data_IF_349893009511
#
_entry.id   IF_349893009511
#
_cell.length_a   1.000
_cell.length_b   1.000
_cell.length_c   1.000
_cell.angle_alpha   90.00
_cell.angle_beta   90.00
_cell.angle_gamma   90.00
#
_symmetry.space_group_name_H-M   'P 1'
#
loop_
_entity.id
_entity.type
_entity.pdbx_description
1 polymer ?
#
# COMPACT_ATOMS: atom_id res chain seq x y z
N UNK A 1 -17.46 -13.71 17.67
CA UNK A 1 -18.04 -13.60 16.42
C UNK A 1 -18.91 -11.96 15.97
N UNK A 2 -18.72 -11.02 17.07
CA UNK A 2 -19.50 -9.67 17.18
C UNK A 2 -18.33 -8.56 16.90
N UNK A 3 -17.00 -9.11 17.26
CA UNK A 3 -15.67 -7.84 17.28
C UNK A 3 -15.19 -7.88 14.78
N UNK A 4 -15.56 -8.65 14.45
CA UNK A 4 -15.66 -9.18 12.88
C UNK A 4 -16.56 -7.88 11.87
N UNK A 5 -17.16 -7.01 12.24
CA UNK A 5 -18.18 -6.69 11.06
C UNK A 5 -18.15 -5.14 11.29
N UNK A 6 -17.92 -4.50 12.10
CA UNK A 6 -18.10 -3.17 12.83
C UNK A 6 -16.86 -2.18 13.81
N UNK A 7 -15.35 -2.77 13.41
CA UNK A 7 -14.68 -1.79 13.90
C UNK A 7 -15.08 -0.58 12.29
N UNK A 8 -15.91 0.77 12.34
CA UNK A 8 -15.36 1.99 11.42
C UNK A 8 -14.14 2.59 12.27
N UNK A 9 -13.19 2.50 11.34
CA UNK A 9 -12.20 3.08 11.69
C UNK A 9 -12.14 4.64 12.55
N UNK A 10 -11.82 4.58 13.66
CA UNK A 10 -11.38 5.88 14.00
C UNK A 10 -10.96 7.03 13.65
N UNK A 11 -10.69 8.28 13.92
CA UNK A 11 -9.59 9.21 13.32
C UNK A 11 -8.15 8.91 13.68
N UNK A 12 -7.39 8.12 14.36
CA UNK A 12 -6.51 7.59 14.91
C UNK A 12 -6.11 7.27 13.85
N UNK A 13 -7.23 5.97 13.30
CA UNK A 13 -6.75 4.38 12.40
C UNK A 13 -6.99 5.15 10.84
N UNK A 14 -7.43 6.05 10.71
CA UNK A 14 -7.25 6.87 9.82
C UNK A 14 -6.35 7.82 9.39
N UNK A 15 -5.63 8.31 10.20
CA UNK A 15 -4.75 8.73 10.53
C UNK A 15 -3.36 7.95 9.92
N UNK A 16 -3.19 7.07 10.58
CA UNK A 16 -2.27 5.77 10.47
C UNK A 16 -2.18 5.23 9.02
N UNK A 17 -3.58 5.15 8.95
CA UNK A 17 -3.75 3.91 7.42
C UNK A 17 -3.21 4.89 6.06
N UNK A 18 -3.73 6.39 6.38
CA UNK A 18 -3.39 7.54 5.60
C UNK A 18 -2.07 7.88 5.54
N UNK A 19 -1.08 8.08 6.74
CA UNK A 19 0.25 8.19 6.78
C UNK A 19 1.31 7.22 6.22
N UNK A 20 0.62 5.78 6.23
CA UNK A 20 1.80 4.37 5.81
C UNK A 20 1.19 4.94 4.29
N UNK A 21 0.19 4.84 3.65
CA UNK A 21 0.11 5.08 2.56
C UNK A 21 0.63 5.82 1.50
N UNK A 22 0.51 6.96 2.10
CA UNK A 22 1.00 8.64 1.50
C UNK A 22 2.66 8.16 1.81
N UNK A 23 3.20 7.61 2.71
CA UNK A 23 4.78 7.54 2.93
C UNK A 23 5.65 6.67 1.37
N UNK A 24 4.31 5.18 1.14
CA UNK A 24 4.74 4.26 0.17
C UNK A 24 4.62 4.83 -0.79
N UNK A 25 3.33 5.57 -1.36
CA UNK A 25 3.16 5.89 -2.64
C UNK A 25 4.46 6.92 -2.86
N UNK A 26 4.69 8.18 -1.83
CA UNK A 26 6.24 8.64 -2.22
C UNK A 26 7.73 8.08 -2.39
N UNK A 27 7.52 6.69 -1.55
CA UNK A 27 8.99 6.19 -1.56
C UNK A 27 8.54 4.99 -3.46
N UNK A 28 7.10 5.05 -3.46
CA UNK A 28 7.28 4.13 -5.25
C UNK A 28 7.45 5.59 -6.44
N UNK A 29 7.17 6.84 -5.92
CA UNK A 29 6.67 7.38 -6.80
C UNK A 29 5.92 7.64 -7.51
N UNK A 30 4.54 6.86 -7.16
CA UNK A 30 3.32 6.69 -8.09
C UNK A 30 2.11 8.58 -8.06
N UNK A 31 0.89 8.19 -8.75
CA UNK A 31 -0.06 9.28 -8.65
C UNK A 31 -0.37 8.71 -7.66
N UNK A 32 -1.28 9.62 -6.82
CA UNK A 32 -2.87 9.45 -6.18
C UNK A 32 -3.99 8.70 -7.17
N UNK A 33 -3.98 9.35 -8.26
CA UNK A 33 -4.72 9.09 -9.55
C UNK A 33 -4.46 7.20 -10.31
N UNK A 34 -3.47 6.57 -9.82
CA UNK A 34 -3.07 5.30 -10.00
C UNK A 34 -3.99 4.38 -10.26
N UNK A 35 -4.08 3.27 -10.58
CA UNK A 35 -4.70 2.66 -10.44
C UNK A 35 -4.01 1.37 -8.82
N UNK A 36 -2.90 1.35 -8.96
CA UNK A 36 -1.89 0.85 -7.75
C UNK A 36 -1.89 1.65 -6.20
N UNK A 37 -2.68 3.00 -6.55
CA UNK A 37 -2.81 3.65 -5.74
C UNK A 37 -4.13 3.17 -4.99
N UNK A 38 -5.37 2.92 -5.41
CA UNK A 38 -6.47 2.17 -4.85
C UNK A 38 -6.15 0.88 -4.42
N UNK A 39 -5.28 -0.32 -4.89
CA UNK A 39 -5.27 -1.47 -4.77
C UNK A 39 -4.08 -1.54 -3.27
N UNK A 40 -3.43 -0.53 -3.48
CA UNK A 40 -2.97 -0.26 -2.43
C UNK A 40 -3.53 0.12 -1.18
N UNK A 41 -4.29 1.22 -1.21
CA UNK A 41 -4.65 1.57 -0.23
C UNK A 41 -5.32 0.10 0.33
N UNK A 42 -6.02 -0.33 -0.44
CA UNK A 42 -7.01 -1.76 0.14
C UNK A 42 -6.15 -2.85 1.24
N UNK A 43 -5.19 -2.96 0.52
CA UNK A 43 -4.05 -3.86 0.60
C UNK A 43 -3.77 -3.34 1.87
N UNK A 44 -3.07 -2.01 2.16
CA UNK A 44 -2.40 -1.79 3.55
C UNK A 44 -4.11 -1.20 4.67
N UNK A 45 -4.96 -1.16 4.45
CA UNK A 45 -6.16 -1.50 5.30
C UNK A 45 -6.68 -2.81 5.58
N UNK A 46 -6.17 -3.99 4.77
CA UNK A 46 -6.21 -4.98 4.93
C UNK A 46 -5.06 -5.53 6.40
N UNK A 47 -3.86 -5.38 6.14
CA UNK A 47 -2.39 -5.58 6.70
C UNK A 47 -2.97 -4.75 8.48
N UNK A 48 -3.78 -3.40 8.18
CA UNK A 48 -4.17 -2.78 9.58
C UNK A 48 -4.89 -3.84 10.63
N UNK A 49 -5.92 -4.60 9.59
CA UNK A 49 -6.94 -5.27 10.26
C UNK A 49 -6.53 -6.66 10.99
N UNK A 50 -5.48 -7.26 9.96
CA UNK A 50 -4.51 -8.36 10.63
C UNK A 50 -3.68 -8.01 11.65
N UNK A 51 -3.85 -6.95 12.39
CA UNK A 51 -3.25 -6.39 13.52
C UNK A 51 -1.57 -5.16 13.74
N UNK A 52 -1.77 -5.19 12.45
CA UNK A 52 -0.61 -4.06 12.17
C UNK A 52 -1.05 -2.34 12.63
N UNK A 53 -1.26 -2.44 14.18
CA UNK A 53 -1.92 -1.07 14.23
C UNK A 53 -1.44 -0.02 14.63
N UNK A 54 -0.04 0.25 14.38
CA UNK A 54 0.97 1.42 15.02
C UNK A 54 1.53 1.67 13.52
N UNK A 55 1.80 2.78 13.41
CA UNK A 55 2.73 3.29 11.73
C UNK A 55 4.04 2.45 11.85
N UNK A 56 4.62 1.99 12.76
CA UNK A 56 6.16 1.24 12.09
C UNK A 56 5.35 -0.14 12.18
N UNK A 57 4.57 -0.94 12.76
CA UNK A 57 4.39 -2.06 12.40
C UNK A 57 3.43 -2.49 10.87
N UNK A 58 2.75 -0.90 10.44
CA UNK A 58 2.52 -1.06 9.10
C UNK A 58 3.36 -0.74 7.86
N UNK A 59 4.04 0.09 8.25
CA UNK A 59 5.16 -0.08 7.39
C UNK A 59 5.90 -1.09 7.14
N UNK A 60 6.62 -1.86 8.09
CA UNK A 60 7.36 -3.37 8.32
C UNK A 60 6.35 -4.01 7.53
N UNK A 61 5.11 -4.51 7.47
CA UNK A 61 4.32 -5.13 7.14
C UNK A 61 3.78 -5.00 5.15
N UNK A 62 3.73 -3.53 5.47
CA UNK A 62 3.96 -2.99 3.81
C UNK A 62 5.38 -3.51 2.87
N UNK A 63 6.36 -2.69 3.83
CA UNK A 63 7.71 -3.26 2.88
C UNK A 63 7.65 -4.66 2.88
N UNK A 64 7.26 -5.94 3.74
CA UNK A 64 7.46 -7.43 3.58
C UNK A 64 6.09 -7.90 2.87
N UNK A 65 4.97 -7.10 2.50
CA UNK A 65 4.14 -7.34 1.60
C UNK A 65 5.02 -7.44 -0.36
N UNK A 66 4.81 -8.71 -0.78
CA UNK A 66 5.85 -9.01 -2.20
C UNK A 66 4.98 -7.94 -3.24
N UNK A 67 3.85 -7.64 -2.95
CA UNK A 67 3.31 -6.60 -4.16
C UNK A 67 3.58 -5.31 -3.73
N UNK A 68 3.90 -4.98 -2.57
CA UNK A 68 3.70 -3.56 -2.36
C UNK A 68 5.22 -3.17 -2.00
N UNK A 69 6.41 -4.32 -2.00
CA UNK A 69 7.55 -4.16 -2.05
C UNK A 69 8.07 -3.24 -3.14
N UNK A 70 9.33 -2.27 -2.67
CA UNK A 70 9.63 -1.63 -4.14
C UNK A 70 10.18 -2.35 -5.54
N UNK A 71 10.83 -3.25 -4.54
CA UNK A 71 11.63 -4.38 -5.60
C UNK A 71 10.52 -4.68 -6.52
N UNK A 72 8.74 -5.38 -5.92
CA UNK A 72 8.24 -6.04 -7.25
C UNK A 72 7.39 -4.50 -7.93
N UNK A 73 7.38 -3.22 -7.56
CA UNK A 73 6.59 -2.31 -8.42
C UNK A 73 7.89 -1.87 -9.55
N UNK A 74 8.97 -1.69 -9.10
CA UNK A 74 10.23 -1.89 -10.26
C UNK A 74 10.35 -2.75 -11.11
N UNK A 75 10.20 -4.31 -11.02
CA UNK A 75 10.45 -4.87 -12.29
C UNK A 75 8.89 -4.84 -13.01
N UNK A 76 7.68 -4.15 -12.87
CA UNK A 76 6.68 -3.89 -13.06
C UNK A 76 7.09 -2.67 -14.74
N UNK A 77 7.57 -1.87 -13.56
CA UNK A 77 8.03 -0.59 -14.65
C UNK A 77 8.96 -0.91 -15.30
N UNK A 78 10.19 -2.02 -15.03
CA UNK A 78 11.05 -1.97 -16.51
C UNK A 78 10.07 -2.76 -17.61
N UNK A 79 8.99 -3.60 -17.17
CA UNK A 79 8.81 -4.33 -17.86
C UNK A 79 7.47 -3.29 -19.29
N UNK A 80 6.97 -2.34 -18.51
CA UNK A 80 6.21 -1.73 -19.06
C UNK A 80 7.24 -0.93 -20.73
N UNK A 81 8.37 -0.04 -19.90
CA UNK A 81 9.25 0.57 -21.14
C UNK A 81 10.18 -0.21 -21.99
N UNK A 82 10.22 -1.61 -22.06
CA UNK A 82 10.67 -2.26 -22.76
C UNK A 82 10.25 -2.63 -24.13
N UNK A 83 9.24 -2.86 -24.01
CA UNK A 83 8.08 -2.82 -25.35
C UNK A 83 7.85 -1.56 -26.08
N UNK A 84 8.40 -0.81 -25.98
CA UNK A 84 8.73 0.93 -26.96
C UNK A 84 9.25 0.85 -27.82
N UNK A 85 10.62 0.20 -28.03
CA UNK A 85 11.77 0.58 -29.14
C UNK A 85 12.36 -0.84 -30.02
N UNK A 86 10.78 -0.98 -30.74
CA UNK A 86 11.45 -1.58 -32.33
C UNK A 86 10.66 -0.60 -32.62
N UNK A 87 11.76 0.24 -33.55
CA UNK A 87 11.07 0.98 -35.16
C UNK A 87 12.66 1.27 -35.45
#
# INVERSE_FOLDING_TARGET
MKDFVNATFGSLELDIISQALEEWRISIGIERAAPEYEIAAATVVTLFREGNRTLPELQAAISAHQWLSRDAVEMANVSVHSAGKAS
#
